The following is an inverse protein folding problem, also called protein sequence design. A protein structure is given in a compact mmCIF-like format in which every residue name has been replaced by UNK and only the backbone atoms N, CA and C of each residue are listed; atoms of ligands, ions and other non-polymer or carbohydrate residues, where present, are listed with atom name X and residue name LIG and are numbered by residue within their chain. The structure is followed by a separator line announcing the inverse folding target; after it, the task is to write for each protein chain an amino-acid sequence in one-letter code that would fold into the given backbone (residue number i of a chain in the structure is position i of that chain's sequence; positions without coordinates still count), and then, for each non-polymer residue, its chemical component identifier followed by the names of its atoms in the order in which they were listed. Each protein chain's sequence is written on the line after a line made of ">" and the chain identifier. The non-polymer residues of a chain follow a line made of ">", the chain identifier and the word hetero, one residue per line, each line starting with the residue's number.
data_IF_642912858013
#
_entry.id   IF_642912858013
#
_cell.length_a   1.000
_cell.length_b   1.000
_cell.length_c   1.000
_cell.angle_alpha   90.00
_cell.angle_beta   90.00
_cell.angle_gamma   90.00
#
_symmetry.space_group_name_H-M   'P 1'
#
loop_
_entity.id
_entity.type
_entity.pdbx_description
1 polymer ?
#
# COMPACT_ATOMS: atom_id res chain seq x y z
N UNK A 1 16.38 -5.10 12.07
CA UNK A 1 15.76 -5.44 10.63
C UNK A 1 15.91 -4.24 9.31
N UNK A 2 15.17 -4.41 8.10
CA UNK A 2 15.31 -3.12 7.32
C UNK A 2 14.00 -2.90 7.75
N UNK A 3 13.21 -1.94 7.41
CA UNK A 3 11.53 -1.50 7.43
C UNK A 3 11.04 -2.54 6.75
N UNK A 4 9.86 -2.68 7.54
CA UNK A 4 8.58 -3.24 6.43
C UNK A 4 8.34 -2.56 5.32
N UNK A 5 8.83 -3.16 4.25
CA UNK A 5 8.30 -2.38 2.60
C UNK A 5 7.22 -2.89 1.88
N UNK A 6 6.56 -2.03 1.76
CA UNK A 6 5.30 -1.90 1.42
C UNK A 6 5.16 -1.35 -0.34
N UNK A 7 5.09 -2.09 -1.36
CA UNK A 7 4.89 -1.65 -2.87
C UNK A 7 3.47 -1.27 -3.60
N UNK A 8 3.16 -0.38 -3.78
CA UNK A 8 1.81 -0.04 -4.06
C UNK A 8 2.34 -0.08 -5.94
N UNK A 9 1.39 -0.75 -6.53
CA UNK A 9 1.20 -0.83 -7.96
C UNK A 9 -0.10 -0.67 -8.48
N UNK A 10 -0.50 -0.04 -9.59
CA UNK A 10 -1.35 0.29 -10.87
C UNK A 10 -0.49 0.86 -11.98
N UNK A 11 -1.57 0.71 -13.12
CA UNK A 11 -0.87 0.97 -14.25
C UNK A 11 0.29 1.59 -14.98
N UNK A 12 -0.15 3.04 -14.51
CA UNK A 12 0.77 4.14 -14.89
C UNK A 12 1.61 4.69 -13.57
N UNK A 13 1.03 4.82 -12.55
CA UNK A 13 2.08 4.91 -11.59
C UNK A 13 1.83 6.88 -11.49
N UNK A 14 0.91 6.94 -11.41
CA UNK A 14 0.77 8.62 -11.82
C UNK A 14 -0.72 8.91 -10.65
N UNK A 15 -1.65 7.84 -10.89
CA UNK A 15 -2.62 8.53 -9.79
C UNK A 15 -2.93 6.93 -8.49
N UNK A 16 -3.31 6.02 -8.51
CA UNK A 16 -3.59 5.07 -7.91
C UNK A 16 -3.01 4.77 -6.69
N UNK A 17 -1.67 4.29 -7.56
CA UNK A 17 -0.39 3.51 -6.64
C UNK A 17 0.38 4.72 -5.81
N UNK A 18 0.55 5.76 -6.36
CA UNK A 18 1.45 7.14 -5.65
C UNK A 18 0.31 7.79 -4.78
N UNK A 19 -0.80 7.65 -4.53
CA UNK A 19 -1.94 8.26 -3.73
C UNK A 19 -2.11 6.40 -2.84
N UNK A 20 -2.13 5.78 -3.04
CA UNK A 20 -1.79 4.39 -1.99
C UNK A 20 -0.32 5.10 -1.31
N UNK A 21 1.05 4.68 -1.62
CA UNK A 21 2.00 5.47 -1.33
C UNK A 21 1.83 6.19 -0.08
N UNK A 22 1.33 7.51 -0.48
CA UNK A 22 1.62 8.77 0.43
C UNK A 22 0.69 8.54 1.46
N UNK A 23 -0.34 7.99 1.36
CA UNK A 23 -1.66 7.79 2.12
C UNK A 23 -1.21 6.66 3.27
N UNK A 24 -0.58 5.95 2.86
CA UNK A 24 0.13 4.83 3.90
C UNK A 24 0.82 5.49 4.28
N UNK A 25 2.04 5.91 4.21
CA UNK A 25 3.26 6.84 5.24
C UNK A 25 2.53 8.13 5.70
N UNK A 26 1.43 8.70 5.58
CA UNK A 26 0.62 9.44 6.51
C UNK A 26 -0.10 9.00 7.35
N UNK A 27 -0.74 7.86 7.51
CA UNK A 27 -1.32 6.80 8.43
C UNK A 27 -0.08 6.23 9.35
N UNK A 28 1.07 5.67 8.81
CA UNK A 28 2.16 5.75 9.91
C UNK A 28 2.45 6.70 10.74
N UNK A 29 3.01 8.07 10.40
CA UNK A 29 3.08 9.18 11.00
C UNK A 29 1.56 9.54 12.24
N UNK A 30 1.16 9.58 11.37
CA UNK A 30 -0.12 9.87 12.83
C UNK A 30 -0.75 8.48 13.44
N UNK A 31 -0.30 7.24 13.53
CA UNK A 31 -0.40 6.12 14.31
C UNK A 31 1.24 6.46 14.96
N UNK A 32 2.05 6.65 15.25
CA UNK A 32 2.91 7.13 16.08
C UNK A 32 2.62 8.43 16.64
N UNK A 33 2.40 9.79 16.08
CA UNK A 33 1.78 10.51 16.66
C UNK A 33 1.12 10.29 17.92
N UNK A 34 0.13 9.89 17.78
CA UNK A 34 -0.95 9.20 18.72
C UNK A 34 -0.41 8.57 19.80
N UNK A 35 1.09 8.14 19.62
CA UNK A 35 1.59 6.96 20.40
C UNK A 35 2.62 7.85 21.26
N UNK A 36 2.41 8.98 20.83
CA UNK A 36 3.74 10.13 21.50
C UNK A 36 4.97 9.83 21.22
N UNK A 37 5.11 9.02 19.29
CA UNK A 37 6.27 8.60 19.24
C UNK A 37 6.75 9.51 17.93
N UNK A 38 7.93 10.43 17.96
CA UNK A 38 8.57 10.90 16.81
C UNK A 38 7.59 10.78 15.18
N UNK A 39 6.80 11.39 14.58
CA UNK A 39 6.72 10.97 13.32
C UNK A 39 7.74 10.92 12.10
N UNK A 40 8.47 11.41 12.46
CA UNK A 40 9.98 11.52 11.87
C UNK A 40 10.49 10.46 11.44
N UNK A 41 10.57 9.26 12.91
CA UNK A 41 10.83 7.82 12.40
C UNK A 41 9.99 6.98 11.83
N UNK A 42 8.87 7.43 10.93
CA UNK A 42 8.05 6.72 10.36
C UNK A 42 8.93 5.52 8.67
N UNK A 43 9.85 6.60 8.98
CA UNK A 43 10.26 5.73 7.53
C UNK A 43 11.62 4.52 7.83
N UNK A 44 11.95 4.68 9.33
CA UNK A 44 12.64 3.79 9.89
C UNK A 44 11.83 2.44 9.89
N UNK A 45 10.72 2.42 10.19
CA UNK A 45 9.51 1.54 10.43
C UNK A 45 8.52 0.68 9.30
N UNK A 46 8.77 1.39 8.88
CA UNK A 46 7.69 1.42 6.94
C UNK A 46 8.37 2.21 6.09
N UNK A 47 8.51 1.49 4.81
CA UNK A 47 8.91 1.89 3.32
C UNK A 47 7.78 1.94 2.55
N UNK A 48 7.21 2.74 2.44
CA UNK A 48 6.14 2.45 1.68
C UNK A 48 6.37 3.54 0.17
N UNK A 49 6.29 2.72 -1.38
CA UNK A 49 6.97 2.87 -2.38
C UNK A 49 5.94 2.28 -3.20
N UNK A 50 5.79 3.05 -4.40
CA UNK A 50 4.93 3.05 -5.90
C UNK A 50 5.99 2.50 -6.97
N UNK A 51 5.10 1.69 -8.25
CA UNK A 51 5.55 1.72 -9.20
C UNK A 51 4.17 1.16 -10.22
N UNK A 52 4.79 1.22 -11.74
CA UNK A 52 3.53 1.33 -12.56
C UNK A 52 3.87 -0.01 -13.45
N UNK A 53 2.67 -1.10 -13.57
CA UNK A 53 3.30 -2.19 -14.69
C UNK A 53 3.74 -1.46 -16.20
N UNK A 54 3.56 -0.06 -16.66
CA UNK A 54 3.70 0.48 -17.28
C UNK A 54 4.65 1.33 -17.84
N UNK A 55 5.67 2.10 -17.97
CA UNK A 55 6.16 3.22 -18.18
C UNK A 55 6.67 4.46 -18.84
N UNK A 56 4.35 4.69 -19.55
CA UNK A 56 4.88 5.89 -19.98
C UNK A 56 5.47 7.15 -19.54
N UNK A 57 4.92 6.89 -18.15
CA UNK A 57 5.16 8.30 -17.14
C UNK A 57 6.13 8.27 -16.08
N UNK A 58 6.89 7.60 -16.82
CA UNK A 58 8.00 7.66 -16.03
C UNK A 58 8.86 8.47 -15.80
N UNK A 59 9.28 8.79 -14.71
CA UNK A 59 10.18 10.53 -14.52
C UNK A 59 9.05 11.85 -13.84
N UNK A 60 7.61 11.14 -14.43
CA UNK A 60 6.73 12.26 -13.99
C UNK A 60 5.83 12.49 -12.93
N UNK A 61 6.15 14.08 -12.36
CA UNK A 61 5.18 13.94 -11.16
C UNK A 61 3.81 13.25 -11.44
N UNK A 62 3.45 13.65 -9.77
CA UNK A 62 1.69 12.28 -9.19
C UNK A 62 0.51 13.95 -10.49
N UNK A 63 0.33 12.79 -11.31
CA UNK A 63 -0.93 13.35 -11.37
C UNK A 63 -1.90 14.06 -10.63
N UNK A 64 -2.03 15.81 -11.39
CA UNK A 64 -2.22 17.15 -10.52
C UNK A 64 -3.47 16.81 -9.55
N UNK A 65 -4.86 15.98 -10.02
CA UNK A 65 -6.02 15.31 -9.17
C UNK A 65 -5.64 14.86 -7.99
N UNK A 66 -4.81 14.02 -8.12
CA UNK A 66 -3.97 12.34 -6.99
C UNK A 66 -3.50 13.57 -6.09
N UNK A 67 -2.10 14.24 -6.70
CA UNK A 67 -1.66 15.03 -5.53
C UNK A 67 -2.41 16.15 -4.25
N UNK A 68 -3.60 16.78 -5.08
CA UNK A 68 -4.64 17.52 -4.54
C UNK A 68 -5.19 16.24 -3.86
N UNK A 69 -5.57 15.14 -3.75
CA UNK A 69 -6.06 14.34 -2.80
C UNK A 69 -5.21 14.14 -1.73
N UNK A 70 -4.04 13.56 -2.23
CA UNK A 70 -2.65 13.85 -0.92
C UNK A 70 -2.56 15.17 -0.09
N UNK A 71 -2.80 15.48 -0.54
CA UNK A 71 -2.20 17.16 -0.01
C UNK A 71 -3.54 17.57 1.02
N UNK A 72 -4.83 17.29 0.61
CA UNK A 72 -5.68 17.59 1.41
C UNK A 72 -6.31 16.89 2.38
N UNK A 73 -5.69 15.53 2.63
CA UNK A 73 -5.71 14.97 3.67
C UNK A 73 -4.69 14.70 4.48
N UNK A 74 -3.41 16.16 3.98
CA UNK A 74 -2.34 16.01 5.00
C UNK A 74 -1.29 15.48 4.81
N UNK A 75 -1.09 14.96 3.40
CA UNK A 75 0.07 13.91 2.80
C UNK A 75 1.01 15.05 1.84
N UNK A 76 1.78 14.49 1.55
CA UNK A 76 2.94 15.48 0.85
C UNK A 76 2.95 14.49 -0.40
N UNK A 77 2.94 14.77 -1.48
CA UNK A 77 3.06 14.63 -2.92
C UNK A 77 4.58 15.40 -3.64
N UNK A 78 5.64 15.95 -2.79
CA UNK A 78 6.74 16.36 -3.14
C UNK A 78 7.63 14.97 -3.29
N UNK A 79 8.95 15.54 -4.26
CA UNK A 79 9.62 14.68 -4.59
C UNK A 79 9.26 13.44 -4.95
N UNK A 80 7.77 13.56 -5.58
CA UNK A 80 7.21 11.49 -6.35
C UNK A 80 7.97 11.36 -7.28
N UNK A 81 8.19 10.63 -8.13
CA UNK A 81 8.90 10.60 -9.98
C UNK A 81 7.72 9.20 -10.13
N UNK A 82 7.50 8.79 -11.19
CA UNK A 82 7.10 8.01 -11.63
C UNK A 82 8.02 7.00 -12.09
N UNK A 83 7.90 5.48 -11.56
CA UNK A 83 8.66 4.45 -12.31
C UNK A 83 8.04 3.07 -13.07
N UNK A 84 8.33 2.92 -13.84
CA UNK A 84 8.00 1.58 -14.20
C UNK A 84 8.70 0.07 -13.03
N UNK A 85 7.33 -0.28 -12.86
CA UNK A 85 7.43 -2.08 -12.04
C UNK A 85 9.20 -2.34 -12.45
N UNK A 86 9.35 -3.17 -11.86
CA UNK A 86 11.03 -3.74 -11.76
C UNK A 86 10.76 -4.72 -11.16
N UNK A 87 11.47 -6.17 -11.36
CA UNK A 87 11.67 -7.66 -10.32
C UNK A 87 12.30 -7.27 -9.37
N UNK A 88 13.18 -6.44 -9.33
CA UNK A 88 13.83 -6.14 -7.79
C UNK A 88 12.53 -5.17 -6.58
N UNK A 89 12.13 -4.26 -7.69
CA UNK A 89 11.19 -3.90 -6.50
C UNK A 89 9.98 -4.89 -5.93
N UNK A 90 9.97 -5.86 -6.80
CA UNK A 90 9.02 -7.05 -6.18
C UNK A 90 9.75 -7.64 -5.18
N UNK A 91 10.91 -8.46 -5.49
CA UNK A 91 12.15 -8.74 -4.94
C UNK A 91 12.17 -8.23 -3.46
N UNK A 92 12.56 -6.93 -3.17
CA UNK A 92 12.47 -5.75 -2.03
C UNK A 92 11.35 -6.24 -1.07
N UNK A 93 10.21 -6.07 -1.48
CA UNK A 93 9.01 -5.84 -1.08
C UNK A 93 7.99 -6.94 -0.39
N UNK A 94 7.78 -6.57 1.42
CA UNK A 94 7.54 -7.82 2.01
C UNK A 94 6.23 -7.63 1.65
N UNK A 95 5.11 -6.67 1.53
CA UNK A 95 3.87 -6.79 1.00
C UNK A 95 3.63 -6.00 -0.56
N UNK A 96 3.19 -6.41 -1.50
CA UNK A 96 2.42 -6.01 -2.83
C UNK A 96 1.11 -5.98 -2.54
N UNK A 97 0.93 -4.63 -3.26
CA UNK A 97 -0.68 -4.05 -3.00
C UNK A 97 -1.20 -3.40 -4.53
N UNK A 98 -1.75 -4.32 -5.19
CA UNK A 98 -2.12 -3.72 -6.39
C UNK A 98 -3.81 -2.94 -6.48
N UNK A 99 -3.59 -2.19 -7.50
CA UNK A 99 -4.97 -1.14 -7.67
C UNK A 99 -5.90 -2.13 -8.44
N UNK A 100 -5.46 -3.41 -9.19
CA UNK A 100 -6.70 -4.53 -9.75
C UNK A 100 -6.38 -5.70 -9.95
N UNK A 101 -6.96 -6.69 -10.46
CA UNK A 101 -6.54 -7.99 -10.29
C UNK A 101 -5.79 -8.13 -11.19
N UNK A 102 -5.83 -7.54 -13.21
CA UNK A 102 -4.80 -7.47 -13.83
C UNK A 102 -3.56 -7.16 -13.54
N UNK A 103 -3.35 -5.96 -12.79
CA UNK A 103 -1.83 -6.05 -11.81
C UNK A 103 -1.44 -6.98 -10.95
N UNK A 104 -2.11 -7.53 -10.33
CA UNK A 104 -1.66 -8.29 -9.76
C UNK A 104 -0.86 -9.73 -10.25
N UNK A 105 -1.70 -10.47 -11.11
CA UNK A 105 -1.41 -11.39 -12.45
C UNK A 105 -0.05 -10.78 -13.19
N UNK A 106 -0.06 -9.48 -13.11
CA UNK A 106 1.51 -9.35 -13.82
C UNK A 106 2.25 -9.07 -12.86
N UNK A 107 2.09 -9.09 -11.15
CA UNK A 107 3.24 -9.12 -10.68
C UNK A 107 3.41 -10.62 -10.22
N UNK A 108 2.27 -11.22 -10.13
CA UNK A 108 3.05 -12.77 -9.82
C UNK A 108 3.23 -13.23 -11.07
N UNK A 109 3.09 -13.13 -12.59
CA UNK A 109 3.84 -13.45 -13.48
C UNK A 109 5.07 -13.03 -13.70
N UNK A 110 5.55 -12.01 -12.94
CA UNK A 110 7.06 -11.55 -13.15
C UNK A 110 7.63 -12.02 -12.54
N UNK A 111 7.10 -12.69 -10.72
CA UNK A 111 7.34 -13.13 -9.73
C UNK A 111 7.01 -13.99 -9.11
N UNK A 112 6.32 -15.44 -9.42
CA UNK A 112 5.44 -16.28 -8.85
C UNK A 112 5.49 -16.55 -7.49
N UNK A 113 6.63 -16.62 -7.28
CA UNK A 113 7.03 -16.88 -5.17
C UNK A 113 6.57 -15.78 -4.67
N UNK A 114 6.36 -14.50 -5.46
CA UNK A 114 5.59 -12.97 -4.42
C UNK A 114 4.18 -13.24 -4.73
N UNK A 115 3.23 -14.81 -4.95
CA UNK A 115 2.06 -14.51 -4.81
C UNK A 115 1.29 -14.64 -2.98
N UNK A 116 2.27 -15.39 -2.18
CA UNK A 116 1.60 -15.39 -0.88
C UNK A 116 1.46 -13.86 -0.11
N UNK A 117 2.07 -12.77 -1.05
CA UNK A 117 2.47 -11.59 -0.25
C UNK A 117 1.86 -10.80 -1.35
N UNK A 118 1.04 -10.86 -2.52
CA UNK A 118 0.62 -9.77 -3.64
C UNK A 118 -0.82 -10.17 -3.04
N UNK A 119 -1.55 -9.21 -3.39
CA UNK A 119 -2.85 -8.77 -3.20
C UNK A 119 -3.40 -7.27 -4.30
N UNK A 120 -4.84 -7.71 -4.00
CA UNK A 120 -5.55 -6.47 -4.76
C UNK A 120 -5.91 -5.78 -3.54
N UNK A 121 -5.66 -4.24 -3.06
CA UNK A 121 -5.51 -3.34 -2.29
C UNK A 121 -6.96 -3.51 -1.27
N UNK A 122 -8.16 -3.41 -2.51
CA UNK A 122 -9.52 -3.81 -1.67
C UNK A 122 -9.67 -5.02 -0.91
N UNK A 123 -9.16 -6.39 -1.97
CA UNK A 123 -8.66 -7.67 -1.24
C UNK A 123 -8.37 -7.76 0.50
N UNK A 124 -6.93 -7.10 0.35
CA UNK A 124 -6.26 -7.23 1.24
C UNK A 124 -6.71 -6.30 2.65
N UNK A 125 -7.48 -4.97 2.51
CA UNK A 125 -8.23 -4.62 3.09
C UNK A 125 -9.81 -5.33 3.59
N UNK A 126 -10.46 -6.19 3.08
CA UNK A 126 -11.15 -7.20 3.44
C UNK A 126 -10.82 -8.59 4.26
N UNK A 127 -9.43 -9.10 3.80
CA UNK A 127 -8.98 -9.99 4.69
C UNK A 127 -8.02 -9.64 5.86
N UNK A 128 -8.03 -8.56 5.97
CA UNK A 128 -7.52 -7.57 7.28
C UNK A 128 -8.29 -7.25 8.21
N UNK A 129 -10.01 -7.25 7.76
CA UNK A 129 -10.56 -7.42 8.81
C UNK A 129 -10.99 -8.34 9.47
N UNK A 130 -10.43 -9.54 9.42
CA UNK A 130 -10.70 -11.06 9.58
C UNK A 130 -9.65 -11.44 10.38
N UNK A 131 -8.21 -10.70 10.21
CA UNK A 131 -7.24 -11.45 10.91
C UNK A 131 -7.42 -10.77 12.94
N UNK A 132 -7.18 -11.89 13.53
CA UNK A 132 -6.76 -11.87 14.93
C UNK A 132 -5.70 -11.04 15.48
N UNK A 133 -5.97 -9.54 15.60
CA UNK A 133 -4.77 -9.00 16.05
C UNK A 133 -4.42 -9.29 17.16
N UNK A 134 -4.89 -10.31 18.17
CA UNK A 134 -4.27 -10.82 19.19
C UNK A 134 -3.23 -11.69 19.18
N UNK A 135 -3.18 -12.34 18.17
CA UNK A 135 -2.58 -13.26 17.87
C UNK A 135 -1.06 -12.56 17.19
N UNK A 136 -0.63 -11.97 16.76
CA UNK A 136 0.30 -11.14 16.00
C UNK A 136 1.24 -11.18 16.69
N UNK A 137 2.70 -10.67 16.52
CA UNK A 137 3.58 -10.50 17.58
C UNK A 137 3.50 -9.22 17.89
N UNK A 138 4.15 -8.53 19.31
CA UNK A 138 3.54 -7.16 19.79
C UNK A 138 3.88 -6.15 19.06
N UNK A 139 3.20 -5.10 19.44
CA UNK A 139 3.05 -4.13 18.30
C UNK A 139 3.96 -2.74 19.39
N UNK A 140 5.42 -3.02 19.13
CA UNK A 140 5.96 -1.96 19.63
C UNK A 140 6.63 -0.85 18.57
N UNK A 141 6.83 0.66 18.64
CA UNK A 141 7.11 1.29 17.25
C UNK A 141 8.86 0.90 17.19
N UNK A 142 9.56 0.30 17.07
CA UNK A 142 10.98 -0.25 16.75
C UNK A 142 10.62 -1.16 15.61
N UNK A 143 11.69 -0.79 14.63
CA UNK A 143 11.95 -1.52 13.29
C UNK A 143 11.91 -3.35 13.11
N UNK A 144 12.17 -4.01 14.46
CA UNK A 144 12.04 -5.20 14.67
C UNK A 144 10.88 -5.56 14.54
N UNK A 145 10.04 -4.54 15.88
CA UNK A 145 8.68 -5.45 16.21
C UNK A 145 7.94 -5.08 14.92
N UNK A 146 7.77 -4.10 14.13
CA UNK A 146 7.06 -3.52 13.34
C UNK A 146 7.41 -4.74 11.81
N UNK A 147 8.18 -5.42 11.74
CA UNK A 147 9.29 -6.20 10.57
C UNK A 147 8.66 -7.42 10.87
N UNK A 148 8.54 -7.77 12.14
CA UNK A 148 7.78 -9.14 12.50
C UNK A 148 6.09 -9.14 13.16
N UNK A 149 5.59 -8.13 13.09
CA UNK A 149 4.36 -8.11 12.88
C UNK A 149 3.58 -8.16 11.69
N UNK A 150 4.33 -6.93 10.76
CA UNK A 150 3.92 -6.98 9.34
C UNK A 150 4.11 -8.12 8.61
N UNK A 151 4.99 -9.24 8.60
CA UNK A 151 5.47 -10.69 7.78
C UNK A 151 4.23 -11.29 8.64
N UNK A 152 3.90 -11.23 9.65
CA UNK A 152 2.60 -12.10 10.52
C UNK A 152 1.18 -11.90 9.83
N UNK A 153 1.51 -10.61 9.42
CA UNK A 153 -0.14 -10.18 9.30
C UNK A 153 -0.20 -10.71 8.04
N UNK A 154 0.51 -10.42 6.91
CA UNK A 154 0.47 -10.77 5.56
C UNK A 154 0.60 -12.53 5.53
N UNK A 155 0.64 -12.91 6.50
CA UNK A 155 1.26 -14.24 6.39
C UNK A 155 -0.41 -15.20 6.95
N UNK A 156 -1.02 -14.28 7.88
CA UNK A 156 -2.30 -14.27 8.36
C UNK A 156 -3.57 -14.57 7.18
N UNK A 157 -3.03 -12.88 6.57
CA UNK A 157 -4.24 -12.63 5.20
C UNK A 157 -3.87 -13.09 4.25
N UNK A 158 -2.62 -14.07 3.79
CA UNK A 158 -3.22 -14.82 2.62
C UNK A 158 -3.87 -16.66 3.22
N UNK A 159 -3.32 -17.12 4.49
CA UNK A 159 -4.12 -18.23 5.31
C UNK A 159 -5.52 -17.75 4.88
N UNK A 160 -6.10 -16.68 5.48
CA UNK A 160 -7.27 -16.38 5.49
C UNK A 160 -7.95 -15.71 3.79
N UNK A 161 -7.08 -16.13 2.53
CA UNK A 161 -7.79 -16.13 1.55
C UNK A 161 -8.23 -17.52 0.82
N UNK A 162 -7.60 -18.75 1.95
CA UNK A 162 -8.35 -20.08 1.15
C UNK A 162 -8.20 -20.64 -0.11
N UNK A 163 -7.03 -19.77 -0.74
CA UNK A 163 -6.84 -20.12 -2.28
C UNK A 163 -8.23 -19.20 -2.95
N UNK A 164 -8.74 -18.22 -2.32
CA UNK A 164 -9.93 -17.58 -3.61
C UNK A 164 -8.93 -16.75 -4.40
N UNK A 165 -9.75 -16.38 -5.54
CA UNK A 165 -9.25 -15.17 -6.22
C UNK A 165 -9.56 -13.47 -5.42
N UNK A 166 -9.29 -12.43 -5.56
CA UNK A 166 -10.31 -11.05 -5.57
C UNK A 166 -11.34 -11.08 -6.04
N UNK A 167 -12.26 -10.14 -5.83
CA UNK A 167 -13.61 -10.36 -6.32
C UNK A 167 -13.65 -8.99 -6.95
N UNK A 168 -14.51 -8.62 -8.02
CA UNK A 168 -14.52 -7.60 -9.06
C UNK A 168 -14.33 -6.41 -7.79
N UNK A 169 -14.90 -6.32 -6.98
CA UNK A 169 -15.54 -5.24 -6.07
C UNK A 169 -14.31 -5.16 -5.20
N UNK A 170 -13.11 -5.60 -5.17
CA UNK A 170 -11.59 -5.27 -4.52
C UNK A 170 -10.66 -4.32 -5.45
N UNK A 171 -11.27 -4.16 -6.64
CA UNK A 171 -10.76 -3.49 -7.58
C UNK A 171 -10.68 -1.37 -7.61
N UNK A 172 -9.87 -0.93 -7.83
CA UNK A 172 -10.00 0.40 -7.40
C UNK A 172 -10.59 0.70 -9.29
N UNK A 173 -11.14 1.42 -8.91
CA UNK A 173 -11.59 2.53 -10.29
C UNK A 173 -10.35 2.92 -10.73
N UNK A 174 -10.18 3.13 -12.24
CA UNK A 174 -9.08 4.49 -12.89
C UNK A 174 -9.61 5.74 -13.05
N UNK A 175 -9.26 6.57 -11.94
CA UNK A 175 -9.89 7.92 -11.93
C UNK A 175 -9.25 8.55 -13.06
N UNK A 176 -8.39 8.60 -13.80
CA UNK A 176 -7.74 9.25 -14.94
C UNK A 176 -8.86 9.85 -15.92
N UNK A 177 -8.92 10.87 -16.13
CA UNK A 177 -9.68 11.64 -17.30
C UNK A 177 -11.39 11.84 -16.80
N UNK A 178 -11.26 11.58 -15.11
CA UNK A 178 -12.95 11.75 -14.72
C UNK A 178 -13.27 13.08 -13.73
N UNK A 179 -12.39 13.03 -13.33
CA UNK A 179 -12.52 14.30 -12.61
C UNK A 179 -12.37 14.52 -11.14
N UNK A 180 -12.32 15.25 -10.34
CA UNK A 180 -11.96 15.72 -9.01
C UNK A 180 -12.62 14.55 -8.10
N UNK A 181 -13.86 14.64 -8.25
CA UNK A 181 -15.06 13.54 -7.24
C UNK A 181 -14.23 12.49 -7.33
N UNK A 182 -14.34 11.36 -8.83
CA UNK A 182 -13.37 10.30 -8.86
C UNK A 182 -12.41 10.63 -8.03
N UNK A 183 -11.79 11.07 -8.25
CA UNK A 183 -10.19 11.00 -7.33
C UNK A 183 -10.13 11.10 -6.05
N UNK A 184 -10.94 11.89 -5.40
CA UNK A 184 -12.01 12.07 -3.89
C UNK A 184 -12.37 10.69 -3.26
N UNK A 185 -13.04 9.82 -3.81
CA UNK A 185 -13.51 8.43 -4.16
C UNK A 185 -12.55 7.29 -4.17
N UNK A 186 -12.05 7.11 -5.16
CA UNK A 186 -10.88 6.20 -5.21
C UNK A 186 -9.88 6.45 -3.60
N UNK A 187 -9.35 7.86 -3.56
CA UNK A 187 -8.52 8.20 -2.64
C UNK A 187 -8.92 7.81 -1.20
N UNK A 188 -10.32 7.94 -0.94
CA UNK A 188 -11.36 7.18 0.16
C UNK A 188 -11.31 5.71 0.12
N UNK A 189 -11.43 4.57 -1.08
CA UNK A 189 -11.20 3.37 -1.09
C UNK A 189 -10.15 3.07 -0.55
N UNK A 190 -8.83 4.21 -0.97
CA UNK A 190 -7.38 3.37 -0.59
C UNK A 190 -7.11 3.67 1.26
N UNK A 191 -7.81 4.27 1.35
CA UNK A 191 -7.80 4.67 3.35
C UNK A 191 -8.40 3.87 3.73
N UNK A 192 -9.60 2.78 3.18
CA UNK A 192 -9.97 1.92 3.71
C UNK A 192 -9.10 0.34 4.43
N UNK A 193 -8.24 0.81 3.61
CA UNK A 193 -7.06 -0.29 3.57
C UNK A 193 -5.69 0.26 4.59
N UNK A 194 -5.36 1.25 3.44
CA UNK A 194 -3.91 1.93 4.33
C UNK A 194 -4.15 2.14 5.91
N UNK A 195 -5.30 3.05 6.27
CA UNK A 195 -5.84 3.33 8.09
C UNK A 195 -5.38 2.05 8.43
N UNK A 196 -6.61 0.80 8.51
CA UNK A 196 -6.59 -0.70 9.10
C UNK A 196 -5.03 -0.28 9.20
N UNK A 197 -4.53 -1.29 7.99
CA UNK A 197 -3.27 -1.55 8.07
C UNK A 197 -2.04 -1.07 9.05
N UNK A 198 -1.82 0.52 8.82
CA UNK A 198 -1.40 1.27 9.83
C UNK A 198 -1.63 0.63 11.71
N UNK A 199 -2.83 0.69 11.66
CA UNK A 199 -3.26 0.34 12.77
C UNK A 199 -2.98 -1.01 13.19
N UNK A 200 -2.48 -2.07 12.32
CA UNK A 200 -2.83 -3.11 12.72
C UNK A 200 -0.87 -3.14 13.07
N UNK A 201 -0.32 -2.53 11.74
CA UNK A 201 0.92 -2.23 12.67
C UNK A 201 1.26 -1.86 13.92
N UNK A 202 0.52 -0.33 14.00
CA UNK A 202 1.05 0.28 15.14
C UNK A 202 -0.56 0.24 15.72
N UNK A 203 -0.96 -0.21 16.83
CA UNK A 203 -2.21 -0.20 17.51
C UNK A 203 -2.55 0.82 18.22
#
# INVERSE_FOLDING_TARGET
>A
MPPFTVLHVCMGNICRSPMAERLLALAVRERLARREVDPARADELLHSHSAGTGGWHAGEEMNPPASRQVTARGGSADGFAARKLRSDHIDAADLVLTATADQQEYVVALRPDAAARTFVLGEFGRLLAGVDAAGLPPAEATPDAVYARGVALVEAAHAARLGATSLPTDDLDDPWGRGDQCFSRVADEIEETVHPLAAALLP
#
